data_IF_792450593377
#
_entry.id   IF_792450593377
#
_cell.length_a   1.000
_cell.length_b   1.000
_cell.length_c   1.000
_cell.angle_alpha   90.00
_cell.angle_beta   90.00
_cell.angle_gamma   90.00
#
_symmetry.space_group_name_H-M   'P 1'
#
loop_
_entity.id
_entity.type
_entity.pdbx_description
1 polymer ?
#
# COMPACT_ATOMS: atom_id res chain seq x y z
N UNK A 1 10.44 -3.08 -3.22
CA UNK A 1 10.15 -3.83 -3.43
C UNK A 1 8.28 -3.94 -2.48
N UNK A 2 7.92 -3.30 -1.91
CA UNK A 2 6.34 -2.79 -1.63
C UNK A 2 5.77 -2.41 -2.98
N UNK A 3 6.18 -2.03 -3.99
CA UNK A 3 4.96 -1.65 -5.28
C UNK A 3 4.46 -2.81 -5.95
N UNK A 4 5.83 -3.95 -6.28
CA UNK A 4 5.66 -5.38 -6.76
C UNK A 4 4.16 -5.93 -6.23
N UNK A 5 4.61 -6.15 -4.60
CA UNK A 5 4.00 -7.10 -4.09
C UNK A 5 2.35 -6.27 -3.95
N UNK A 6 1.84 -4.91 -4.43
CA UNK A 6 0.65 -4.65 -4.03
C UNK A 6 0.21 -4.70 -5.35
N UNK A 7 0.74 -4.47 -6.36
CA UNK A 7 0.89 -4.88 -8.40
C UNK A 7 0.07 -5.92 -7.77
N UNK A 8 0.67 -7.13 -8.01
CA UNK A 8 0.54 -9.24 -7.75
C UNK A 8 -0.85 -8.97 -6.71
N UNK A 9 -0.89 -8.06 -5.94
CA UNK A 9 -2.39 -8.30 -4.97
C UNK A 9 -3.60 -7.86 -5.79
N UNK A 10 -3.28 -6.56 -6.43
CA UNK A 10 -3.98 -5.97 -7.34
C UNK A 10 -4.69 -6.56 -8.78
N UNK A 11 -3.62 -7.77 -9.47
CA UNK A 11 -3.67 -8.39 -10.33
C UNK A 11 -4.31 -9.69 -9.67
N UNK A 12 -4.21 -9.81 -8.86
CA UNK A 12 -4.94 -10.95 -8.33
C UNK A 12 -6.38 -10.87 -7.98
N UNK A 13 -6.86 -9.76 -8.18
CA UNK A 13 -8.51 -8.80 -7.87
C UNK A 13 -8.53 -8.81 -6.13
N UNK A 14 -7.83 -8.47 -5.72
CA UNK A 14 -7.64 -8.46 -4.01
C UNK A 14 -7.90 -7.01 -4.02
N UNK A 15 -8.93 -6.09 -3.03
CA UNK A 15 -8.94 -5.19 -2.89
C UNK A 15 -7.75 -4.50 -2.26
N UNK A 16 -7.22 -3.67 -2.66
CA UNK A 16 -5.43 -3.17 -2.10
C UNK A 16 -5.37 -1.82 -2.29
N UNK A 17 -5.38 -1.61 -0.79
CA UNK A 17 -4.42 -0.22 -0.43
C UNK A 17 -3.29 -0.08 -0.34
N UNK A 18 -2.58 1.15 -0.36
CA UNK A 18 -1.34 1.45 0.07
C UNK A 18 -0.75 2.63 0.71
N UNK A 19 0.42 2.63 2.03
CA UNK A 19 0.92 3.29 2.20
C UNK A 19 2.26 3.59 1.84
N UNK A 20 2.76 4.75 1.55
CA UNK A 20 4.34 5.33 1.08
C UNK A 20 4.37 6.46 1.54
N UNK A 21 6.08 6.59 2.46
CA UNK A 21 6.06 8.46 2.22
C UNK A 21 6.23 8.64 0.84
N UNK A 22 6.59 8.51 0.26
CA UNK A 22 6.65 9.04 -1.28
C UNK A 22 5.54 8.99 -1.90
N UNK A 23 4.75 10.47 -2.18
CA UNK A 23 3.78 10.94 -2.71
C UNK A 23 3.75 10.13 -4.17
N UNK A 24 5.02 10.46 -4.76
CA UNK A 24 4.72 9.51 -5.94
C UNK A 24 4.34 7.93 -6.61
N UNK A 25 4.75 7.51 -5.55
CA UNK A 25 4.59 6.15 -5.41
C UNK A 25 3.08 5.55 -5.14
N UNK A 26 2.36 6.54 -4.45
CA UNK A 26 0.97 6.35 -3.53
C UNK A 26 0.23 7.08 -5.33
N UNK A 27 0.71 7.79 -6.07
CA UNK A 27 -0.22 8.84 -7.06
C UNK A 27 -0.09 6.76 -8.36
N UNK A 28 1.40 6.46 -8.45
CA UNK A 28 1.47 4.90 -8.87
C UNK A 28 0.40 4.20 -8.81
N UNK A 29 0.55 3.95 -7.35
CA UNK A 29 -0.58 3.11 -6.73
C UNK A 29 -1.66 3.01 -7.11
N UNK A 30 -2.42 4.43 -7.57
CA UNK A 30 -3.66 4.70 -7.30
C UNK A 30 -3.86 4.44 -8.96
N UNK A 31 -3.06 4.68 -9.50
CA UNK A 31 -3.94 5.16 -11.28
C UNK A 31 -3.25 3.42 -11.73
N UNK A 32 -2.61 2.47 -10.01
CA UNK A 32 -2.76 1.14 -10.63
C UNK A 32 -4.01 0.12 -10.87
N UNK A 33 -4.79 1.17 -9.93
CA UNK A 33 -6.19 0.38 -9.37
C UNK A 33 -6.35 0.26 -8.39
N UNK A 34 -5.59 0.70 -7.24
CA UNK A 34 -6.09 0.88 -5.91
C UNK A 34 -6.92 1.22 -5.54
N UNK A 35 -7.53 0.70 -4.36
CA UNK A 35 -8.83 1.28 -3.70
C UNK A 35 -8.49 2.55 -2.75
N UNK A 36 -7.44 2.98 -2.39
CA UNK A 36 -6.71 3.88 -1.89
C UNK A 36 -5.25 4.28 -1.63
N UNK A 37 -4.45 5.30 -1.36
CA UNK A 37 -3.27 5.29 -1.01
C UNK A 37 -2.79 6.74 -0.69
N UNK A 38 -1.72 6.33 0.18
CA UNK A 38 -1.46 8.01 1.01
C UNK A 38 -0.37 7.95 1.86
N UNK A 39 0.05 8.88 2.82
CA UNK A 39 0.94 8.65 3.82
C UNK A 39 0.97 8.20 4.83
N UNK A 40 -0.20 7.36 5.10
CA UNK A 40 -0.97 6.66 6.44
C UNK A 40 -1.74 5.92 6.06
N UNK A 41 -2.05 4.83 6.78
CA UNK A 41 -3.33 3.99 6.59
C UNK A 41 -4.60 3.98 7.47
N UNK A 42 -4.63 5.04 8.28
CA UNK A 42 -5.61 5.51 9.74
C UNK A 42 -6.95 5.51 8.73
N UNK A 43 -6.77 6.35 7.59
CA UNK A 43 -8.35 6.79 6.71
C UNK A 43 -8.82 5.23 6.56
N UNK A 44 -8.44 4.46 6.09
CA UNK A 44 -8.83 2.83 5.18
C UNK A 44 -8.50 1.78 6.48
N UNK A 45 -7.63 1.90 7.26
CA UNK A 45 -7.53 0.84 8.30
C UNK A 45 -8.89 -0.14 9.17
N UNK A 46 -10.05 0.51 8.64
CA UNK A 46 -10.99 -0.20 9.25
C UNK A 46 -11.94 -1.05 8.22
N UNK A 47 -10.59 -0.90 6.95
CA UNK A 47 -11.36 -1.88 5.85
C UNK A 47 -10.33 -2.88 5.23
N UNK A 48 -9.64 -3.01 6.03
CA UNK A 48 -8.00 -3.92 6.17
C UNK A 48 -7.87 -5.15 6.99
N UNK A 49 -8.52 -6.28 5.75
CA UNK A 49 -8.34 -7.73 6.23
C UNK A 49 -6.93 -7.78 7.13
N UNK A 50 -6.12 -7.59 6.27
CA UNK A 50 -4.16 -7.89 6.85
C UNK A 50 -3.97 -6.32 6.17
N UNK A 51 -2.40 -6.52 6.95
CA UNK A 51 -1.23 -5.62 6.54
C UNK A 51 -0.12 -5.98 6.12
N UNK A 52 0.50 -6.30 5.15
CA UNK A 52 1.87 -6.56 4.87
C UNK A 52 3.09 -5.47 4.94
N UNK A 53 3.69 -4.99 5.80
CA UNK A 53 4.81 -4.66 5.82
C UNK A 53 6.12 -5.13 5.04
N UNK A 54 6.22 -4.18 4.06
CA UNK A 54 7.53 -3.93 2.96
C UNK A 54 8.32 -2.87 3.28
N UNK A 55 9.27 -2.55 4.51
CA UNK A 55 9.55 -1.52 4.75
C UNK A 55 11.37 -1.85 4.21
N UNK A 56 12.80 -1.80 4.41
CA UNK A 56 13.96 -1.68 4.03
C UNK A 56 14.79 -2.31 5.50
N UNK A 57 14.21 -1.71 6.38
CA UNK A 57 14.67 -2.59 7.52
C UNK A 57 13.43 -1.94 8.51
N UNK A 58 13.97 -2.75 10.01
CA UNK A 58 13.10 -2.84 11.05
C UNK A 58 13.00 -1.32 12.15
N UNK A 59 14.03 -0.12 11.30
CA UNK A 59 13.74 1.32 12.40
C UNK A 59 12.61 1.81 11.60
N UNK A 60 12.28 0.97 10.32
CA UNK A 60 10.68 1.72 9.98
C UNK A 60 9.41 1.55 10.35
N UNK A 61 9.50 0.10 11.39
CA UNK A 61 8.12 -0.04 11.67
C UNK A 61 7.43 0.66 13.32
N UNK A 62 8.15 1.22 13.15
CA UNK A 62 7.92 2.49 14.26
C UNK A 62 6.40 3.08 14.37
#
# INVERSE_FOLDING_TARGET
>A
MGMGAARACLQAGLNTWGVDINPDNCRALLAAGAKGAGPSAVPFAAELDAVVLLVVNAAQVR
#
